data_IF_582285233042
#
_entry.id   IF_582285233042
#
_cell.length_a   1.000
_cell.length_b   1.000
_cell.length_c   1.000
_cell.angle_alpha   90.00
_cell.angle_beta   90.00
_cell.angle_gamma   90.00
#
_symmetry.space_group_name_H-M   'P 1'
#
loop_
_entity.id
_entity.type
_entity.pdbx_description
1 polymer ?
#
# COMPACT_ATOMS: atom_id res chain seq x y z
N UNK A 1 -1.82 -18.42 44.46
CA UNK A 1 -3.30 -18.36 44.17
C UNK A 1 -3.42 -17.41 43.13
N UNK A 2 -2.72 -15.68 43.69
CA UNK A 2 -2.66 -14.25 42.91
C UNK A 2 -1.83 -14.91 41.51
N UNK A 3 -0.62 -15.50 41.66
CA UNK A 3 -0.22 -15.46 40.28
C UNK A 3 -0.99 -16.72 39.23
N UNK A 4 -1.55 -17.46 39.30
CA UNK A 4 -1.96 -18.41 38.14
C UNK A 4 -3.54 -17.23 38.20
N UNK A 5 -4.18 -16.68 38.55
CA UNK A 5 -5.23 -15.91 38.33
C UNK A 5 -4.22 -14.80 37.05
N UNK A 6 -3.70 -13.77 37.13
CA UNK A 6 -2.92 -13.31 36.86
C UNK A 6 -2.23 -14.29 35.56
N UNK A 7 -2.17 -14.48 35.31
CA UNK A 7 -1.16 -15.93 34.07
C UNK A 7 -2.76 -15.94 32.81
N UNK A 8 -3.37 -16.72 33.85
CA UNK A 8 -5.10 -16.70 32.75
C UNK A 8 -5.66 -15.32 32.37
N UNK A 9 -5.54 -14.34 33.32
CA UNK A 9 -6.24 -13.32 32.67
C UNK A 9 -4.99 -12.59 31.31
N UNK A 10 -4.27 -12.73 31.97
CA UNK A 10 -2.65 -12.40 30.36
C UNK A 10 -3.15 -13.04 29.48
N UNK A 11 -3.25 -14.45 29.01
CA UNK A 11 -3.59 -15.31 28.45
C UNK A 11 -5.04 -15.16 27.82
N UNK A 12 -5.44 -14.59 28.29
CA UNK A 12 -7.51 -14.01 28.08
C UNK A 12 -6.98 -12.91 27.15
N UNK A 13 -6.57 -11.86 27.60
CA UNK A 13 -6.32 -10.85 26.89
C UNK A 13 -5.36 -11.04 25.69
N UNK A 14 -4.63 -11.78 25.81
CA UNK A 14 -4.18 -11.84 24.49
C UNK A 14 -4.41 -12.84 23.27
N UNK A 15 -5.55 -13.71 24.10
CA UNK A 15 -6.09 -14.34 23.18
C UNK A 15 -7.32 -13.26 22.41
N UNK A 16 -7.89 -12.83 22.93
CA UNK A 16 -8.83 -11.18 23.31
C UNK A 16 -8.54 -10.34 21.86
N UNK A 17 -7.11 -9.79 21.97
CA UNK A 17 -5.98 -9.23 20.95
C UNK A 17 -5.97 -9.47 19.72
N UNK A 18 -5.84 -11.21 19.72
CA UNK A 18 -5.47 -12.01 18.66
C UNK A 18 -6.76 -12.17 17.63
N UNK A 19 -7.65 -12.81 18.62
CA UNK A 19 -9.39 -12.48 17.85
C UNK A 19 -9.51 -11.31 17.12
N UNK A 20 -9.17 -10.40 18.04
CA UNK A 20 -9.50 -8.88 17.60
C UNK A 20 -9.07 -8.17 16.46
N UNK A 21 -7.60 -8.77 16.39
CA UNK A 21 -6.55 -8.37 15.19
C UNK A 21 -7.24 -9.59 14.02
N UNK A 22 -7.45 -10.09 13.63
CA UNK A 22 -8.13 -11.61 13.29
C UNK A 22 -9.21 -11.04 12.09
N UNK A 23 -10.41 -11.09 13.27
CA UNK A 23 -11.29 -10.12 12.90
C UNK A 23 -11.28 -8.93 11.98
N UNK A 24 -10.56 -8.02 12.64
CA UNK A 24 -10.66 -7.05 12.04
C UNK A 24 -9.43 -6.88 10.62
N UNK A 25 -8.92 -7.84 10.41
CA UNK A 25 -8.37 -7.95 9.28
C UNK A 25 -9.22 -8.37 8.08
N UNK A 26 -10.31 -9.82 9.06
CA UNK A 26 -10.91 -10.28 7.91
C UNK A 26 -12.33 -8.71 7.24
N UNK A 27 -13.09 -8.36 8.85
CA UNK A 27 -13.73 -7.22 8.70
C UNK A 27 -12.92 -6.12 7.48
N UNK A 28 -11.96 -5.91 7.16
CA UNK A 28 -11.23 -4.92 6.52
C UNK A 28 -11.13 -5.38 5.13
N UNK A 29 -10.72 -7.18 4.82
CA UNK A 29 -11.30 -7.54 3.72
C UNK A 29 -11.65 -7.20 2.45
N UNK A 30 -13.49 -6.83 2.65
CA UNK A 30 -14.11 -6.42 2.07
C UNK A 30 -14.21 -4.85 1.46
N UNK A 31 -13.71 -3.94 2.36
CA UNK A 31 -12.95 -2.78 1.89
C UNK A 31 -11.54 -2.28 2.63
N UNK A 32 -10.33 -3.09 1.90
CA UNK A 32 -9.15 -3.03 2.00
C UNK A 32 -8.77 -2.05 0.92
N UNK A 33 -9.06 -2.05 -0.17
CA UNK A 33 -8.97 -1.45 -1.78
C UNK A 33 -10.31 0.29 -1.61
N UNK A 34 -9.58 1.19 -2.03
CA UNK A 34 -10.74 2.10 -2.42
C UNK A 34 -10.20 2.53 -4.27
N UNK A 35 -11.45 2.64 -4.54
CA UNK A 35 -11.11 2.95 -6.20
C UNK A 35 -10.82 4.41 -6.12
N UNK A 36 -9.65 4.74 -6.49
CA UNK A 36 -9.40 6.47 -7.02
C UNK A 36 -8.99 6.19 -8.96
N UNK A 37 -9.35 7.51 -9.42
CA UNK A 37 -8.85 7.40 -10.76
C UNK A 37 -7.80 8.78 -10.79
N UNK A 38 -6.82 8.17 -11.33
CA UNK A 38 -6.12 9.08 -11.68
C UNK A 38 -4.99 8.72 -12.93
N UNK A 39 -5.37 10.45 -14.01
CA UNK A 39 -4.91 10.70 -15.22
C UNK A 39 -3.58 10.31 -15.42
N UNK A 40 -2.78 9.28 -15.96
CA UNK A 40 -2.05 8.89 -16.68
C UNK A 40 -1.67 9.62 -17.73
N UNK A 41 0.04 10.10 -17.65
CA UNK A 41 -0.06 10.47 -19.71
C UNK A 41 -0.11 9.17 -20.38
N UNK A 42 -0.79 9.79 -21.58
CA UNK A 42 -0.81 8.71 -22.53
C UNK A 42 0.32 7.50 -22.95
N UNK A 43 1.08 8.55 -23.17
CA UNK A 43 2.66 7.51 -23.81
C UNK A 43 3.27 6.53 -23.05
N UNK A 44 2.90 7.47 -21.55
CA UNK A 44 3.25 6.75 -20.34
C UNK A 44 3.22 4.94 -20.39
N UNK A 45 1.59 5.21 -20.19
CA UNK A 45 0.49 4.52 -20.06
C UNK A 45 0.75 2.74 -21.06
N UNK A 46 0.85 4.01 -22.17
CA UNK A 46 0.94 2.82 -23.52
C UNK A 46 2.46 1.78 -23.43
N UNK A 47 3.44 2.53 -23.36
CA UNK A 47 4.92 1.84 -22.69
C UNK A 47 4.90 1.28 -21.78
N UNK A 48 3.96 1.67 -20.84
CA UNK A 48 3.64 0.48 -19.42
C UNK A 48 3.19 -0.60 -19.90
N UNK A 49 1.89 -0.80 -20.90
CA UNK A 49 1.03 -1.47 -21.00
C UNK A 49 2.04 -2.48 -22.05
N UNK A 50 2.69 -2.15 -22.83
CA UNK A 50 3.69 -2.64 -23.78
C UNK A 50 4.64 -3.73 -22.53
N UNK A 51 5.06 -2.90 -22.06
CA UNK A 51 6.88 -3.70 -21.47
C UNK A 51 5.69 -4.37 -20.56
N UNK A 52 4.63 -4.64 -20.00
CA UNK A 52 4.79 -5.45 -18.92
C UNK A 52 3.49 -6.57 -19.67
N UNK A 53 3.15 -6.70 -20.74
CA UNK A 53 2.63 -7.83 -21.48
C UNK A 53 2.82 -9.41 -21.28
N UNK A 54 4.18 -9.23 -21.28
CA UNK A 54 4.65 -10.70 -20.65
C UNK A 54 5.01 -10.70 -18.57
N UNK A 55 4.86 -9.41 -18.03
CA UNK A 55 5.14 -9.64 -16.66
C UNK A 55 3.73 -9.88 -15.66
N UNK A 56 3.92 -10.44 -14.58
CA UNK A 56 2.80 -10.13 -13.78
C UNK A 56 2.41 -8.94 -13.16
N UNK A 57 3.20 -7.73 -13.77
CA UNK A 57 3.13 -6.28 -12.94
C UNK A 57 1.95 -5.63 -13.95
N UNK A 58 1.27 -4.97 -13.09
CA UNK A 58 0.04 -4.08 -13.14
C UNK A 58 0.02 -2.67 -12.62
N UNK A 59 -0.77 -2.15 -12.95
CA UNK A 59 -0.79 -0.28 -12.64
C UNK A 59 -1.36 -0.27 -11.29
N UNK A 60 -2.02 -1.51 -11.26
CA UNK A 60 -2.66 -1.53 -9.49
C UNK A 60 -1.08 -1.82 -8.88
N UNK A 61 -0.58 -2.92 -8.69
CA UNK A 61 0.09 -3.40 -8.16
C UNK A 61 1.75 -2.37 -7.98
N UNK A 62 2.01 -1.37 -9.22
CA UNK A 62 2.85 -0.40 -9.46
C UNK A 62 2.57 0.68 -8.55
N UNK A 63 1.35 1.22 -8.61
CA UNK A 63 0.43 2.31 -7.45
C UNK A 63 0.91 1.92 -5.85
N UNK A 64 -0.22 0.78 -5.51
CA UNK A 64 0.61 0.41 -4.15
C UNK A 64 1.92 0.06 -3.61
N UNK A 65 2.50 0.07 -4.69
CA UNK A 65 4.23 -0.56 -4.11
C UNK A 65 4.49 1.05 -4.24
N UNK A 66 4.89 1.97 -4.66
CA UNK A 66 5.18 3.19 -5.28
C UNK A 66 4.64 4.06 -4.03
N UNK A 67 3.23 3.72 -3.75
CA UNK A 67 2.61 4.45 -2.63
C UNK A 67 3.30 4.13 -1.07
N UNK A 68 3.44 2.94 -1.11
CA UNK A 68 3.93 2.07 0.24
C UNK A 68 5.43 2.63 0.38
N UNK A 69 6.50 2.70 -0.65
CA UNK A 69 7.72 3.01 -0.81
C UNK A 69 8.01 4.70 -0.19
N UNK A 70 6.50 5.43 -1.29
CA UNK A 70 7.10 6.91 -0.55
C UNK A 70 6.66 7.34 0.37
N UNK A 71 5.66 6.62 1.43
CA UNK A 71 5.54 6.33 2.95
C UNK A 71 6.47 5.68 3.87
N UNK A 72 7.31 4.93 3.31
CA UNK A 72 8.59 4.22 4.35
C UNK A 72 9.74 4.15 3.85
N UNK A 73 9.69 4.69 2.36
CA UNK A 73 11.19 5.56 2.25
C UNK A 73 11.21 6.75 1.78
N UNK A 74 12.59 7.62 2.64
CA UNK A 74 12.63 8.99 2.89
C UNK A 74 13.40 8.86 1.27
N UNK A 75 14.47 8.51 0.86
CA UNK A 75 14.87 8.17 -0.22
C UNK A 75 13.65 8.43 -1.34
N UNK A 76 13.41 7.34 -1.56
CA UNK A 76 12.16 7.10 -2.34
C UNK A 76 11.37 8.52 -2.60
N UNK A 77 11.02 9.08 -1.53
CA UNK A 77 10.02 10.40 -1.78
C UNK A 77 10.59 11.50 -1.68
N UNK A 78 12.03 11.53 -1.45
CA UNK A 78 12.72 13.01 -1.94
C UNK A 78 12.60 12.71 -3.47
N UNK A 79 13.06 11.72 -3.80
CA UNK A 79 13.18 11.35 -5.21
C UNK A 79 12.12 11.77 -6.17
N UNK A 80 10.70 11.14 -5.49
CA UNK A 80 9.22 11.47 -6.04
C UNK A 80 9.73 12.67 -6.05
N UNK A 81 9.57 13.77 -5.26
CA UNK A 81 8.87 15.04 -4.76
C UNK A 81 10.33 16.03 -5.76
N UNK A 82 11.07 15.75 -5.64
CA UNK A 82 12.08 16.35 -6.84
C UNK A 82 12.22 16.08 -8.15
N UNK A 83 11.29 14.48 -8.59
CA UNK A 83 11.16 14.63 -9.99
C UNK A 83 10.88 15.18 -11.14
N UNK A 84 11.96 16.14 -11.82
CA UNK A 84 11.56 16.48 -12.74
C UNK A 84 11.70 16.60 -14.35
N UNK A 85 11.52 15.02 -14.47
CA UNK A 85 11.77 14.69 -16.45
C UNK A 85 10.20 14.73 -16.70
N UNK A 86 9.37 15.04 -16.23
CA UNK A 86 7.96 14.76 -16.89
C UNK A 86 7.73 16.33 -17.06
N UNK A 87 7.79 16.53 -18.69
CA UNK A 87 7.61 17.69 -18.66
C UNK A 87 6.64 18.11 -20.16
N UNK A 88 5.63 18.57 -20.01
CA UNK A 88 4.65 18.43 -21.04
C UNK A 88 3.92 19.76 -21.35
N UNK A 89 3.67 20.67 -22.39
CA UNK A 89 3.17 21.73 -22.67
C UNK A 89 3.20 23.18 -21.42
N UNK A 90 4.66 23.08 -21.14
CA UNK A 90 4.60 24.16 -19.88
C UNK A 90 4.77 23.35 -18.91
N UNK A 91 3.99 22.56 -18.64
CA UNK A 91 3.54 21.88 -17.30
C UNK A 91 4.08 20.37 -16.54
N UNK A 92 4.75 20.89 -14.88
CA UNK A 92 4.81 19.61 -14.61
C UNK A 92 4.65 18.48 -14.16
N UNK A 93 4.73 17.38 -14.22
CA UNK A 93 4.01 15.78 -14.23
C UNK A 93 4.50 14.82 -13.28
#
# INVERSE_FOLDING_TARGET
MLRNLQKKLLLLINLYIYIYKVTNKELVMRDKTKLTSVKILKNLYEQFKFKTVNSSMNLQKLVNRSVHQYLNDVVVKEQMESYDKLFISGSRY
#
